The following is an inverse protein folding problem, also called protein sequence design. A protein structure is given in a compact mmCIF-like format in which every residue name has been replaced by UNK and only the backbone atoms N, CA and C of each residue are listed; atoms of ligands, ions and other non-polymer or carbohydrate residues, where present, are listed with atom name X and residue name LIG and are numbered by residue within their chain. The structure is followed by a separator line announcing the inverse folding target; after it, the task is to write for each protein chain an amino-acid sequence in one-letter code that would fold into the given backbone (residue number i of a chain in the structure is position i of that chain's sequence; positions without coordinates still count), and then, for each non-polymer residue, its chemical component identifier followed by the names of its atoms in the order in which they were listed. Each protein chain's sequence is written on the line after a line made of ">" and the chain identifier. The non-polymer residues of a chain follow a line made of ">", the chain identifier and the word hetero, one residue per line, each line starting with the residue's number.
data_IF_394723204997
#
_entry.id   IF_394723204997
#
_cell.length_a   1.000
_cell.length_b   1.000
_cell.length_c   1.000
_cell.angle_alpha   90.00
_cell.angle_beta   90.00
_cell.angle_gamma   90.00
#
_symmetry.space_group_name_H-M   'P 1'
#
loop_
_entity.id
_entity.type
_entity.pdbx_description
1 polymer ?
#
# COMPACT_ATOMS: atom_id res chain seq x y z
N UNK A 1 -12.11 -65.21 -66.89
CA UNK A 1 -13.06 -64.36 -66.09
C UNK A 1 -12.31 -63.61 -64.72
N UNK A 2 -11.97 -63.03 -64.41
CA UNK A 2 -11.49 -62.47 -63.57
C UNK A 2 -12.14 -60.59 -63.15
N UNK A 3 -12.25 -59.87 -62.25
CA UNK A 3 -13.34 -58.91 -62.12
C UNK A 3 -12.53 -57.73 -62.95
N UNK A 4 -13.36 -56.71 -63.91
CA UNK A 4 -13.27 -55.10 -64.07
C UNK A 4 -13.41 -54.62 -62.63
N UNK A 5 -11.96 -53.79 -62.03
CA UNK A 5 -12.35 -52.98 -60.98
C UNK A 5 -12.28 -51.49 -61.61
N UNK A 6 -14.01 -51.04 -61.49
CA UNK A 6 -14.26 -49.68 -61.67
C UNK A 6 -14.18 -48.74 -60.50
N UNK A 7 -13.07 -47.73 -60.98
CA UNK A 7 -12.24 -46.91 -59.86
C UNK A 7 -13.76 -45.52 -59.65
N UNK A 8 -14.19 -45.67 -59.12
CA UNK A 8 -15.14 -44.54 -58.41
C UNK A 8 -14.49 -43.08 -58.19
N UNK A 9 -14.22 -42.13 -59.03
CA UNK A 9 -13.58 -41.06 -58.31
C UNK A 9 -14.02 -40.24 -57.47
N UNK A 10 -14.67 -40.17 -56.22
CA UNK A 10 -15.31 -39.26 -55.30
C UNK A 10 -14.45 -38.24 -54.82
N UNK A 11 -15.10 -37.24 -55.86
CA UNK A 11 -14.43 -35.57 -55.74
C UNK A 11 -15.17 -35.37 -54.17
N UNK A 12 -14.55 -35.24 -53.30
CA UNK A 12 -14.71 -34.58 -52.20
C UNK A 12 -14.98 -32.83 -52.48
N UNK A 13 -15.91 -32.30 -52.39
CA UNK A 13 -16.16 -30.95 -52.55
C UNK A 13 -15.92 -30.40 -50.94
N UNK A 14 -14.82 -29.40 -50.97
CA UNK A 14 -14.20 -28.71 -49.72
C UNK A 14 -14.85 -27.57 -50.41
N UNK A 15 -16.10 -27.48 -49.02
CA UNK A 15 -16.44 -26.34 -48.40
C UNK A 15 -15.92 -25.14 -48.00
N UNK A 16 -14.51 -24.66 -48.23
CA UNK A 16 -14.29 -23.54 -47.69
C UNK A 16 -15.33 -22.72 -46.80
N UNK A 17 -15.80 -22.86 -45.61
CA UNK A 17 -16.44 -21.93 -44.96
C UNK A 17 -15.25 -20.80 -44.70
N UNK A 18 -15.49 -20.03 -45.80
CA UNK A 18 -14.84 -18.45 -45.16
C UNK A 18 -15.60 -17.70 -44.24
N UNK A 19 -14.68 -18.13 -42.95
CA UNK A 19 -14.85 -17.72 -41.84
C UNK A 19 -14.69 -15.63 -42.02
N UNK A 20 -16.19 -15.35 -41.61
CA UNK A 20 -16.33 -13.33 -41.96
C UNK A 20 -14.73 -12.96 -41.06
N UNK A 21 -14.58 -11.72 -41.08
CA UNK A 21 -13.81 -11.06 -40.40
C UNK A 21 -14.53 -10.80 -38.85
N UNK A 22 -14.49 -10.76 -38.01
CA UNK A 22 -15.01 -10.70 -36.35
C UNK A 22 -15.44 -8.94 -36.93
N UNK A 23 -16.21 -8.06 -36.41
CA UNK A 23 -16.63 -7.28 -36.45
C UNK A 23 -15.85 -6.45 -35.55
N UNK A 24 -14.65 -5.63 -35.49
CA UNK A 24 -13.67 -5.34 -35.07
C UNK A 24 -14.48 -4.06 -34.53
N UNK A 25 -14.90 -4.32 -33.23
CA UNK A 25 -15.66 -3.27 -32.28
C UNK A 25 -14.43 -1.43 -32.36
N UNK A 26 -15.13 -0.79 -32.30
CA UNK A 26 -14.72 0.92 -32.20
C UNK A 26 -13.54 0.38 -30.45
N UNK A 27 -12.23 0.79 -30.19
CA UNK A 27 -12.24 0.89 -29.30
C UNK A 27 -11.84 2.35 -28.66
N UNK A 28 -13.21 2.06 -28.21
CA UNK A 28 -13.70 3.75 -27.13
C UNK A 28 -12.73 3.60 -26.40
N UNK A 29 -11.71 4.06 -26.06
CA UNK A 29 -11.07 4.23 -24.52
C UNK A 29 -11.99 4.40 -23.24
N UNK A 30 -12.39 3.56 -22.33
CA UNK A 30 -13.04 4.39 -21.37
C UNK A 30 -12.94 5.84 -21.14
N UNK A 31 -14.24 6.25 -21.03
CA UNK A 31 -14.10 7.95 -20.14
C UNK A 31 -13.83 7.71 -18.53
N UNK A 32 -13.71 6.60 -18.00
CA UNK A 32 -14.05 6.51 -16.82
C UNK A 32 -13.84 4.87 -16.41
N UNK A 33 -13.30 4.62 -15.37
CA UNK A 33 -12.82 3.06 -14.65
C UNK A 33 -13.85 2.54 -14.41
N UNK A 34 -14.05 1.25 -15.41
CA UNK A 34 -15.33 0.17 -14.95
C UNK A 34 -15.11 -0.28 -14.08
N UNK A 35 -15.92 -0.74 -12.84
CA UNK A 35 -16.12 -1.77 -11.80
C UNK A 35 -15.70 -3.01 -12.30
N UNK A 36 -14.47 -3.88 -11.42
CA UNK A 36 -14.16 -5.26 -11.72
C UNK A 36 -13.74 -5.18 -12.99
N UNK A 37 -13.11 -4.22 -13.78
CA UNK A 37 -12.05 -3.99 -14.94
C UNK A 37 -10.76 -4.21 -14.80
N UNK A 38 -9.96 -5.04 -15.40
CA UNK A 38 -8.69 -5.39 -15.31
C UNK A 38 -8.06 -4.02 -15.99
N UNK A 39 -6.98 -3.26 -15.52
CA UNK A 39 -6.37 -2.54 -16.23
C UNK A 39 -4.85 -2.22 -16.20
N UNK A 40 -3.63 -2.46 -17.08
CA UNK A 40 -2.49 -2.32 -16.63
C UNK A 40 -1.75 -1.04 -16.54
N UNK A 41 -1.01 -0.48 -15.92
CA UNK A 41 -0.67 0.98 -15.80
C UNK A 41 0.77 1.28 -14.77
N UNK A 42 1.12 2.22 -15.11
CA UNK A 42 2.35 2.49 -14.11
C UNK A 42 2.13 3.19 -12.78
N UNK A 43 2.82 3.19 -11.92
CA UNK A 43 2.58 3.68 -10.72
C UNK A 43 3.50 4.90 -10.63
N UNK A 44 3.16 5.90 -9.92
CA UNK A 44 3.46 7.21 -9.67
C UNK A 44 3.56 7.53 -8.68
N UNK A 45 4.63 8.35 -7.83
CA UNK A 45 4.74 9.29 -6.69
C UNK A 45 3.70 9.90 -6.34
N UNK A 46 2.80 10.12 -5.41
CA UNK A 46 1.60 10.86 -4.95
C UNK A 46 2.00 11.87 -4.90
N UNK A 47 2.65 13.22 -5.14
CA UNK A 47 3.11 14.50 -4.78
C UNK A 47 2.30 15.65 -4.50
N UNK A 48 0.93 16.20 -5.28
CA UNK A 48 -0.37 16.60 -4.95
C UNK A 48 -1.24 16.57 -4.18
N UNK A 49 -1.74 17.32 -3.82
CA UNK A 49 -3.09 17.07 -2.49
C UNK A 49 -4.12 18.83 -3.66
N UNK A 50 -4.95 17.59 -4.42
CA UNK A 50 -6.02 19.21 -4.44
C UNK A 50 -7.88 18.28 -4.13
N UNK A 51 -7.89 17.66 -3.59
CA UNK A 51 -8.76 17.35 -2.52
C UNK A 51 -9.93 16.80 -3.68
N UNK A 52 -9.98 16.37 -4.56
CA UNK A 52 -10.48 16.22 -5.67
C UNK A 52 -11.75 15.05 -5.42
N UNK A 53 -12.06 14.42 -3.99
CA UNK A 53 -12.73 13.89 -3.01
C UNK A 53 -13.50 14.56 -1.73
N UNK A 54 -13.75 15.92 -1.53
CA UNK A 54 -14.03 16.10 -0.58
C UNK A 54 -14.51 15.86 0.88
N UNK A 55 -15.64 14.78 0.38
CA UNK A 55 -15.83 13.94 1.24
C UNK A 55 -15.55 12.78 2.39
N UNK A 56 -14.05 12.97 1.44
CA UNK A 56 -12.94 11.45 2.31
C UNK A 56 -11.95 12.43 3.10
N UNK A 57 -11.83 12.66 4.29
CA UNK A 57 -10.81 12.60 5.14
C UNK A 57 -9.61 11.88 5.24
N UNK A 58 -8.40 11.95 5.08
CA UNK A 58 -7.12 11.10 4.86
C UNK A 58 -5.93 12.34 5.19
N UNK A 59 -5.29 11.29 5.44
CA UNK A 59 -3.75 11.80 5.59
C UNK A 59 -3.14 11.43 4.97
N UNK A 60 -1.78 12.14 4.50
CA UNK A 60 -0.47 11.83 4.05
C UNK A 60 0.21 10.53 3.98
N UNK A 61 -0.13 10.24 5.21
CA UNK A 61 0.69 9.00 6.13
C UNK A 61 -0.21 7.45 5.91
N UNK A 62 -1.29 7.90 5.56
CA UNK A 62 -2.24 7.04 4.78
C UNK A 62 -2.17 6.27 3.44
N UNK A 63 -2.11 4.62 3.53
CA UNK A 63 -1.88 4.34 2.13
C UNK A 63 -2.90 4.38 1.23
N UNK A 64 -2.88 5.57 0.56
CA UNK A 64 -4.05 5.92 -0.74
C UNK A 64 -3.68 5.81 -1.89
N UNK A 65 -4.44 6.42 -2.73
CA UNK A 65 -4.23 6.42 -4.32
C UNK A 65 -5.03 7.46 -4.59
N UNK A 66 -4.12 7.80 -6.31
CA UNK A 66 -5.27 9.22 -6.78
C UNK A 66 -4.73 8.81 -8.49
N UNK A 67 -6.12 8.91 -9.15
CA UNK A 67 -6.09 8.04 -10.48
C UNK A 67 -5.71 9.10 -11.30
N UNK A 68 -5.51 8.29 -12.79
CA UNK A 68 -5.70 9.80 -13.42
C UNK A 68 -6.97 10.11 -13.67
N UNK A 69 -6.82 11.30 -14.35
CA UNK A 69 -7.71 12.77 -15.03
C UNK A 69 -9.08 11.57 -15.68
N UNK A 70 -8.64 10.49 -16.45
CA UNK A 70 -9.34 9.89 -17.54
C UNK A 70 -10.41 8.83 -17.14
N UNK A 71 -9.68 8.19 -15.58
CA UNK A 71 -10.51 7.30 -15.05
C UNK A 71 -11.26 7.60 -13.88
N UNK A 72 -11.00 8.94 -13.73
CA UNK A 72 -11.72 9.00 -12.69
C UNK A 72 -13.36 9.23 -12.21
N UNK A 73 -13.70 9.75 -13.95
CA UNK A 73 -15.46 9.92 -13.48
C UNK A 73 -15.24 10.85 -13.44
N UNK A 74 -17.00 11.60 -13.00
CA UNK A 74 -17.61 13.00 -12.54
C UNK A 74 -17.55 12.71 -11.17
N UNK A 75 -17.49 13.35 -10.08
CA UNK A 75 -18.10 13.10 -8.62
C UNK A 75 -19.48 13.55 -8.39
N UNK A 76 -20.04 14.23 -9.49
CA UNK A 76 -21.68 14.71 -9.36
C UNK A 76 -22.42 13.28 -9.61
N UNK A 77 -21.76 12.27 -10.51
CA UNK A 77 -22.94 10.91 -10.58
C UNK A 77 -22.17 9.26 -10.56
N UNK A 78 -22.53 8.54 -10.39
CA UNK A 78 -21.84 7.12 -10.03
C UNK A 78 -21.08 7.09 -10.58
N UNK A 79 -19.69 7.57 -11.62
CA UNK A 79 -19.11 7.10 -12.48
C UNK A 79 -17.64 7.77 -11.61
N UNK A 80 -17.94 8.52 -10.78
CA UNK A 80 -17.00 8.89 -9.66
C UNK A 80 -16.18 7.73 -9.06
N UNK A 81 -15.02 7.72 -9.11
CA UNK A 81 -14.01 6.51 -8.60
C UNK A 81 -13.69 7.09 -6.87
N UNK A 82 -14.42 8.00 -6.35
CA UNK A 82 -14.24 8.76 -5.19
C UNK A 82 -14.42 7.65 -4.03
N UNK A 83 -13.50 7.05 -3.06
CA UNK A 83 -13.43 6.29 -1.93
C UNK A 83 -14.56 4.77 -2.36
N UNK A 84 -13.74 4.38 -3.62
CA UNK A 84 -13.93 2.76 -4.09
C UNK A 84 -12.35 2.82 -4.27
N UNK A 85 -11.90 1.70 -4.66
CA UNK A 85 -10.41 1.37 -4.20
C UNK A 85 -9.94 0.54 -5.44
N UNK A 86 -8.56 0.81 -5.39
CA UNK A 86 -7.82 0.32 -6.61
C UNK A 86 -7.45 -1.22 -5.81
N UNK A 87 -7.39 -2.03 -6.68
CA UNK A 87 -6.75 -3.54 -6.21
C UNK A 87 -5.39 -3.60 -7.13
N UNK A 88 -4.47 -3.75 -6.39
CA UNK A 88 -2.98 -3.86 -7.33
C UNK A 88 -2.69 -5.53 -7.24
N UNK A 89 -2.72 -5.68 -8.26
CA UNK A 89 -2.45 -7.64 -8.08
C UNK A 89 -1.06 -8.18 -8.57
N UNK A 90 0.12 -8.47 -7.43
CA UNK A 90 1.55 -8.56 -7.74
C UNK A 90 1.70 -9.58 -9.04
N UNK A 91 2.56 -9.27 -9.83
CA UNK A 91 2.88 -9.86 -10.82
C UNK A 91 3.44 -11.36 -10.61
N UNK A 92 2.97 -12.28 -10.88
CA UNK A 92 2.95 -13.99 -10.83
C UNK A 92 1.80 -14.37 -9.47
N UNK A 93 1.15 -14.10 -9.02
CA UNK A 93 0.43 -14.27 -7.94
C UNK A 93 -0.87 -13.12 -7.90
N UNK A 94 -2.13 -13.65 -8.52
CA UNK A 94 -3.12 -13.11 -8.34
C UNK A 94 -3.86 -13.11 -6.78
N UNK A 95 -3.63 -14.17 -6.10
CA UNK A 95 -3.82 -14.35 -4.44
C UNK A 95 -3.51 -13.10 -3.40
N UNK A 96 -1.75 -12.66 -4.29
CA UNK A 96 -1.38 -11.77 -3.14
C UNK A 96 -1.86 -10.62 -4.10
N UNK A 97 -2.43 -9.26 -2.90
CA UNK A 97 -3.02 -7.90 -3.82
C UNK A 97 -3.09 -7.10 -2.85
N UNK A 98 -2.76 -5.81 -2.77
CA UNK A 98 -2.61 -4.38 -2.14
C UNK A 98 -4.28 -3.85 -2.52
N UNK A 99 -4.47 -3.07 -1.87
CA UNK A 99 -6.04 -2.41 -1.86
C UNK A 99 -5.85 -0.79 -1.08
N UNK A 100 -6.29 0.08 -2.11
CA UNK A 100 -5.76 1.78 -1.72
C UNK A 100 -7.19 2.34 -2.08
N UNK A 101 -7.39 2.93 -1.17
CA UNK A 101 -8.09 3.66 -1.40
C UNK A 101 -7.79 5.02 -2.10
N UNK A 102 -9.23 5.37 -3.56
CA UNK A 102 -9.08 6.49 -3.78
C UNK A 102 -9.71 7.65 -3.20
N UNK A 103 -8.91 9.07 -3.34
CA UNK A 103 -9.09 9.63 -2.64
C UNK A 103 -8.33 11.57 -3.63
N UNK A 104 -8.27 11.34 -4.75
CA UNK A 104 -7.85 12.35 -5.08
C UNK A 104 -7.51 11.99 -7.07
N UNK A 105 -6.97 13.22 -7.98
CA UNK A 105 -6.83 12.74 -9.07
C UNK A 105 -5.60 12.88 -9.31
N UNK A 106 -5.02 12.49 -9.94
CA UNK A 106 -3.42 11.97 -10.27
C UNK A 106 -3.60 12.99 -12.10
N UNK A 107 -3.18 14.13 -11.57
CA UNK A 107 -2.99 15.16 -13.23
C UNK A 107 -2.20 14.51 -13.92
N UNK A 108 -0.69 14.51 -13.23
CA UNK A 108 0.34 14.06 -14.35
C UNK A 108 0.41 12.12 -14.76
N UNK A 109 -0.52 11.78 -14.29
CA UNK A 109 -1.09 10.21 -14.60
C UNK A 109 -1.80 10.33 -15.82
N UNK A 110 -0.94 9.35 -17.26
CA UNK A 110 -1.72 8.92 -18.12
C UNK A 110 -2.35 7.99 -18.36
N UNK A 111 -3.79 7.75 -19.02
CA UNK A 111 -4.12 6.65 -19.51
C UNK A 111 -4.60 6.35 -18.06
N UNK A 112 -4.25 4.90 -17.52
CA UNK A 112 -4.76 3.92 -16.77
C UNK A 112 -4.08 3.84 -15.67
N UNK A 113 -2.62 4.87 -15.52
CA UNK A 113 -2.13 4.86 -14.86
C UNK A 113 -1.65 6.03 -13.10
N UNK A 114 -1.73 5.55 -12.15
CA UNK A 114 -2.10 6.00 -11.11
C UNK A 114 -1.21 6.60 -9.98
N UNK A 115 -0.86 6.99 -9.42
CA UNK A 115 -0.37 7.52 -7.84
C UNK A 115 -0.46 6.89 -7.13
N UNK A 116 0.86 6.64 -6.13
CA UNK A 116 0.40 6.36 -4.49
C UNK A 116 0.99 7.05 -3.76
N UNK A 117 0.48 7.51 -2.24
CA UNK A 117 1.38 7.93 -1.06
C UNK A 117 2.12 7.12 -0.91
N UNK A 118 3.38 7.43 -0.47
CA UNK A 118 4.94 6.77 0.32
C UNK A 118 4.17 5.56 1.50
N UNK A 119 3.54 5.73 2.18
CA UNK A 119 2.74 5.03 2.72
C UNK A 119 2.11 3.44 1.65
N UNK A 120 1.57 3.76 0.91
CA UNK A 120 1.38 2.75 -0.24
C UNK A 120 2.11 1.83 -0.98
N UNK A 121 3.25 2.74 -1.38
CA UNK A 121 4.40 2.39 -2.16
C UNK A 121 5.31 1.45 -0.97
N UNK A 122 5.39 1.84 0.18
CA UNK A 122 5.99 0.76 1.15
C UNK A 122 6.01 -0.68 1.48
N UNK A 123 4.01 -1.03 0.92
CA UNK A 123 3.55 -1.80 0.72
C UNK A 123 3.88 -2.68 -0.56
N UNK A 124 4.35 -1.78 -1.39
CA UNK A 124 4.95 -2.92 -2.61
C UNK A 124 5.81 -3.10 -3.21
N UNK A 125 6.68 -4.25 -2.62
CA UNK A 125 8.06 -4.57 -2.41
C UNK A 125 8.55 -4.54 -4.03
N UNK A 126 9.21 -3.80 -4.45
CA UNK A 126 10.07 -3.53 -5.65
C UNK A 126 9.47 -3.98 -6.50
N UNK A 127 8.32 -2.57 -6.90
CA UNK A 127 8.00 -2.67 -8.31
C UNK A 127 7.70 -1.14 -8.47
N UNK A 128 9.01 -0.18 -9.03
CA UNK A 128 8.54 1.22 -9.21
C UNK A 128 8.90 1.57 -10.54
N UNK A 129 8.92 0.49 -11.05
CA UNK A 129 9.17 0.83 -12.79
C UNK A 129 8.88 -0.42 -13.54
N UNK A 130 8.23 -1.55 -13.90
CA UNK A 130 7.03 -2.13 -13.85
C UNK A 130 5.73 -1.72 -14.01
N UNK A 131 5.00 -2.25 -14.88
CA UNK A 131 3.57 -1.82 -15.23
C UNK A 131 3.15 -2.89 -14.39
N UNK A 132 2.02 -2.35 -13.85
CA UNK A 132 1.29 -3.23 -12.94
C UNK A 132 -0.19 -3.61 -13.22
N UNK A 133 -0.89 -5.26 -12.89
CA UNK A 133 -1.77 -4.87 -13.59
C UNK A 133 -3.15 -4.49 -12.08
N UNK A 134 -3.91 -3.86 -12.18
CA UNK A 134 -4.95 -3.10 -11.50
C UNK A 134 -6.32 -3.41 -11.18
N UNK A 135 -7.34 -3.28 -10.30
CA UNK A 135 -8.95 -3.24 -10.68
C UNK A 135 -9.70 -2.11 -10.02
N UNK A 136 -10.22 -1.95 -10.57
CA UNK A 136 -11.46 -0.63 -9.76
C UNK A 136 -12.34 -2.00 -8.85
N UNK A 137 -12.35 -2.02 -7.61
CA UNK A 137 -13.56 -2.25 -6.72
C UNK A 137 -13.93 -1.28 -5.83
N UNK A 138 -15.65 -1.91 -5.75
CA UNK A 138 -16.21 -1.54 -4.68
C UNK A 138 -15.96 -0.89 -3.63
N UNK A 139 -15.98 0.04 -2.79
CA UNK A 139 -15.52 0.61 -1.09
C UNK A 139 -15.96 -0.40 -0.43
N UNK A 140 -17.35 -0.95 -0.05
CA UNK A 140 -17.38 -2.38 0.87
C UNK A 140 -16.36 -3.20 0.66
N UNK A 141 -16.25 -3.42 -0.79
CA UNK A 141 -15.60 -4.94 -0.95
C UNK A 141 -13.77 -4.08 -0.49
N UNK A 142 -13.45 -2.78 -0.89
CA UNK A 142 -11.92 -2.52 -0.34
C UNK A 142 -11.99 -2.26 1.10
N UNK A 143 -13.13 -1.96 1.86
CA UNK A 143 -12.99 -1.32 3.16
C UNK A 143 -13.08 -2.77 4.04
N UNK A 144 -13.85 -3.74 3.66
CA UNK A 144 -13.57 -5.18 4.24
C UNK A 144 -12.19 -6.09 3.87
N UNK A 145 -11.28 -5.59 2.63
CA UNK A 145 -9.96 -6.05 2.97
C UNK A 145 -8.86 -5.49 4.07
N UNK A 146 -9.37 -4.38 3.91
CA UNK A 146 -8.76 -3.49 4.65
C UNK A 146 -8.95 -3.70 6.38
N UNK A 147 -9.95 -3.89 7.10
CA UNK A 147 -10.26 -4.13 7.69
C UNK A 147 -9.89 -6.11 8.31
N UNK A 148 -9.84 -6.71 7.37
CA UNK A 148 -9.09 -8.17 7.43
C UNK A 148 -7.75 -7.94 7.29
N UNK A 149 -7.20 -7.12 6.92
CA UNK A 149 -5.68 -7.18 6.94
C UNK A 149 -5.19 -6.19 8.31
N UNK A 150 -6.23 -5.26 8.96
CA UNK A 150 -5.96 -4.68 9.76
C UNK A 150 -6.14 -5.42 11.30
N UNK A 151 -6.71 -6.57 11.11
CA UNK A 151 -7.22 -7.52 11.82
C UNK A 151 -6.32 -8.94 11.80
N UNK A 152 -5.48 -8.79 11.10
CA UNK A 152 -5.07 -10.48 10.62
C UNK A 152 -3.32 -9.40 10.94
N UNK A 153 -2.81 -8.23 10.53
CA UNK A 153 -1.58 -8.08 10.75
C UNK A 153 -1.11 -6.93 12.27
N UNK A 154 -0.73 -7.37 13.10
CA UNK A 154 0.35 -6.05 13.99
C UNK A 154 1.23 -5.46 12.79
N UNK A 155 0.12 -3.92 12.20
CA UNK A 155 1.21 -3.47 11.67
C UNK A 155 2.76 -3.85 12.02
N UNK A 156 3.45 -4.29 10.82
CA UNK A 156 4.80 -4.25 11.23
C UNK A 156 5.30 -2.67 10.52
N UNK A 157 6.07 -1.75 11.42
CA UNK A 157 6.86 -0.83 10.86
C UNK A 157 8.58 -1.03 11.02
N UNK A 158 8.65 -0.52 9.88
CA UNK A 158 10.50 -0.20 9.92
C UNK A 158 10.68 1.06 9.65
N UNK A 159 12.18 1.23 10.16
CA UNK A 159 12.94 2.09 9.87
C UNK A 159 14.08 2.07 10.85
N UNK A 160 14.98 3.43 11.38
CA UNK A 160 16.36 3.85 11.78
C UNK A 160 15.74 3.92 13.30
N UNK A 161 16.91 3.21 14.03
CA UNK A 161 16.93 3.14 15.96
C UNK A 161 17.86 4.04 16.19
N UNK A 162 17.33 5.15 16.60
CA UNK A 162 18.40 5.40 17.83
C UNK A 162 18.44 5.75 19.13
N UNK A 163 19.13 6.24 20.15
CA UNK A 163 19.10 6.46 21.58
C UNK A 163 19.36 7.79 21.82
N UNK A 164 18.11 7.96 22.93
CA UNK A 164 18.60 9.29 23.72
C UNK A 164 18.56 9.34 24.65
N UNK A 165 18.78 10.58 25.72
CA UNK A 165 19.00 10.88 27.07
C UNK A 165 18.29 11.41 27.73
N UNK A 166 17.31 11.56 27.49
CA UNK A 166 16.52 12.61 28.56
C UNK A 166 16.15 12.07 29.42
N UNK A 167 15.28 12.73 30.48
CA UNK A 167 14.94 12.27 31.62
C UNK A 167 13.45 12.51 31.96
N UNK A 168 12.08 13.04 30.90
CA UNK A 168 10.88 13.22 30.81
C UNK A 168 10.66 13.55 29.39
N UNK A 169 9.54 13.18 29.02
CA UNK A 169 9.21 13.14 27.47
C UNK A 169 7.78 13.78 27.41
N UNK A 170 7.43 13.71 26.22
CA UNK A 170 6.05 14.34 25.75
C UNK A 170 5.09 13.63 26.57
N UNK A 171 4.94 12.39 26.92
CA UNK A 171 3.78 12.14 27.79
C UNK A 171 3.86 12.16 29.41
N UNK A 172 4.69 13.58 29.94
CA UNK A 172 4.48 14.17 30.79
C UNK A 172 5.02 13.16 31.70
N UNK A 173 5.46 12.26 32.36
CA UNK A 173 6.20 11.04 33.04
C UNK A 173 7.44 11.27 32.91
N UNK A 174 8.27 11.34 34.45
CA UNK A 174 9.74 10.71 34.86
C UNK A 174 10.42 9.59 34.62
N UNK A 175 11.71 9.04 33.25
CA UNK A 175 11.87 8.07 33.41
C UNK A 175 12.83 7.95 33.47
N UNK A 176 13.80 7.08 33.78
CA UNK A 176 15.38 6.71 33.51
C UNK A 176 15.69 6.26 32.47
N UNK A 177 17.31 6.54 32.11
CA UNK A 177 17.74 5.46 31.26
C UNK A 177 17.98 4.09 31.48
N UNK A 178 17.34 3.77 32.38
CA UNK A 178 17.71 2.23 32.56
C UNK A 178 16.38 1.44 32.41
N UNK A 179 15.44 2.24 32.23
CA UNK A 179 13.54 1.72 31.87
C UNK A 179 14.43 1.12 29.95
N UNK A 180 12.99 -0.13 29.94
CA UNK A 180 12.64 -0.08 28.61
C UNK A 180 11.53 0.40 27.66
N UNK A 181 12.14 2.09 27.52
CA UNK A 181 11.20 3.11 26.63
C UNK A 181 12.17 3.21 25.31
N UNK A 182 11.19 3.87 24.90
CA UNK A 182 11.22 4.59 23.68
C UNK A 182 10.37 5.93 23.34
N UNK A 183 10.90 7.10 22.76
CA UNK A 183 10.43 7.95 22.21
C UNK A 183 9.93 7.74 20.39
N UNK A 184 8.42 7.53 20.08
CA UNK A 184 7.55 7.11 18.97
C UNK A 184 8.08 8.30 18.26
N UNK A 185 8.15 8.12 16.62
CA UNK A 185 8.35 9.24 15.95
C UNK A 185 6.63 9.87 15.95
N UNK A 186 6.84 11.26 15.65
CA UNK A 186 5.46 12.03 15.77
C UNK A 186 4.45 12.11 14.97
N UNK A 187 4.84 11.26 13.88
CA UNK A 187 3.21 10.90 12.63
C UNK A 187 2.64 9.56 13.35
N UNK A 188 3.47 8.67 14.17
CA UNK A 188 2.94 7.69 14.50
C UNK A 188 1.94 7.65 16.14
N UNK A 189 2.74 8.71 16.81
CA UNK A 189 2.63 9.13 18.20
C UNK A 189 1.23 9.81 17.94
N UNK A 190 0.35 10.50 17.21
CA UNK A 190 -1.29 10.75 17.09
C UNK A 190 -1.24 12.07 17.81
N UNK A 191 -2.03 11.74 18.98
CA UNK A 191 -2.28 13.36 19.83
C UNK A 191 -1.20 13.27 20.51
N UNK A 192 -0.53 14.55 20.93
CA UNK A 192 0.15 14.83 21.90
C UNK A 192 0.22 14.29 23.22
N UNK A 193 -1.50 14.72 23.61
CA UNK A 193 -2.14 14.16 25.12
C UNK A 193 -3.19 13.53 24.90
N UNK A 194 -3.71 12.81 26.31
CA UNK A 194 -5.56 12.74 25.82
C UNK A 194 -5.54 11.59 24.89
N UNK A 195 -7.03 10.98 24.59
CA UNK A 195 -7.27 10.38 23.56
C UNK A 195 -6.96 10.29 22.39
N UNK A 196 -5.54 9.69 21.81
CA UNK A 196 -5.60 9.32 20.35
C UNK A 196 -3.81 9.65 20.15
N UNK A 197 -3.67 9.67 21.96
CA UNK A 197 -2.31 9.28 22.07
C UNK A 197 -1.80 8.23 21.92
N UNK A 198 -0.58 7.96 22.00
CA UNK A 198 -0.13 6.50 22.18
C UNK A 198 1.07 6.63 23.20
N UNK A 199 1.10 7.50 24.03
CA UNK A 199 1.39 7.56 25.03
C UNK A 199 1.11 6.27 26.45
N UNK A 200 2.03 5.97 27.08
CA UNK A 200 2.06 4.22 27.88
C UNK A 200 1.53 2.97 26.77
N UNK A 201 1.16 3.14 25.59
CA UNK A 201 1.53 1.90 24.86
C UNK A 201 2.66 0.90 24.44
N UNK A 202 2.54 0.25 24.36
CA UNK A 202 3.94 -0.56 23.96
C UNK A 202 4.26 -1.40 22.64
N UNK A 203 5.25 -1.29 22.35
CA UNK A 203 6.02 -1.69 20.93
C UNK A 203 6.87 -3.20 21.39
N UNK A 204 7.18 -4.10 20.32
CA UNK A 204 7.84 -5.33 20.25
C UNK A 204 8.61 -4.71 19.19
N UNK A 205 10.07 -4.61 19.57
CA UNK A 205 10.98 -4.14 18.83
C UNK A 205 12.01 -5.01 18.99
N UNK A 206 12.66 -4.89 17.48
CA UNK A 206 13.68 -6.35 17.10
C UNK A 206 14.55 -5.22 15.84
N UNK A 207 15.97 -5.88 15.81
CA UNK A 207 16.65 -5.37 14.40
C UNK A 207 15.97 -6.39 13.55
N UNK A 208 16.21 -5.63 12.00
CA UNK A 208 15.87 -6.56 10.74
C UNK A 208 16.52 -7.79 10.35
N UNK A 209 15.53 -9.49 10.50
CA UNK A 209 16.57 -10.32 10.26
C UNK A 209 16.83 -10.88 11.56
N UNK A 210 16.57 -10.48 12.83
CA UNK A 210 16.69 -11.16 14.45
C UNK A 210 15.53 -11.17 14.32
N UNK A 211 15.79 -12.58 15.14
CA UNK A 211 14.50 -13.07 16.00
C UNK A 211 14.75 -12.48 17.28
N UNK A 212 15.73 -11.77 18.33
CA UNK A 212 15.84 -11.04 19.36
C UNK A 212 14.71 -10.22 19.45
N UNK A 213 13.83 -10.13 20.14
CA UNK A 213 13.23 -8.69 20.38
C UNK A 213 12.82 -8.10 22.08
N UNK A 214 12.63 -6.91 21.87
CA UNK A 214 12.58 -6.27 23.19
C UNK A 214 11.08 -5.95 23.44
N UNK A 215 10.33 -5.31 24.67
CA UNK A 215 8.91 -4.64 24.43
C UNK A 215 9.62 -3.46 25.18
N UNK A 216 8.92 -2.20 24.37
CA UNK A 216 9.42 -0.71 25.33
C UNK A 216 8.09 -0.11 25.47
N UNK A 217 8.18 1.04 26.21
CA UNK A 217 6.76 1.59 26.55
C UNK A 217 6.98 3.17 25.89
N UNK A 218 6.28 3.69 25.54
CA UNK A 218 6.16 4.74 24.60
C UNK A 218 5.84 6.14 26.05
N UNK A 219 7.05 7.22 25.92
CA UNK A 219 7.10 7.90 26.91
C UNK A 219 7.37 9.30 26.47
N UNK A 220 7.90 8.86 24.69
CA UNK A 220 8.13 10.22 24.48
C UNK A 220 7.56 10.33 22.94
N UNK A 221 7.76 11.67 22.55
CA UNK A 221 7.65 12.06 20.88
C UNK A 221 9.34 11.78 20.44
N UNK A 222 9.74 11.64 19.61
CA UNK A 222 10.61 11.87 19.09
C UNK A 222 9.96 13.07 17.56
N UNK A 223 10.85 14.14 17.90
CA UNK A 223 10.07 15.34 16.23
C UNK A 223 10.30 15.00 14.95
N UNK A 224 9.66 15.27 13.88
CA UNK A 224 9.72 14.95 12.61
C UNK A 224 11.24 15.18 12.30
N UNK A 225 12.20 16.27 12.37
CA UNK A 225 12.94 16.55 11.97
C UNK A 225 13.99 15.38 12.00
N UNK A 226 14.10 14.71 13.23
CA UNK A 226 14.49 13.66 13.62
C UNK A 226 14.05 12.43 13.44
N UNK A 227 12.94 11.92 14.00
CA UNK A 227 12.27 10.57 13.50
C UNK A 227 11.46 10.85 12.34
N UNK A 228 11.42 10.01 11.17
CA UNK A 228 10.42 9.78 10.03
C UNK A 228 9.86 8.59 10.94
N UNK A 229 8.36 8.70 9.93
CA UNK A 229 7.80 7.62 9.82
C UNK A 229 8.39 6.22 9.82
N UNK A 230 7.92 5.28 11.03
CA UNK A 230 8.24 4.18 11.54
C UNK A 230 10.35 4.20 12.46
N UNK A 231 10.55 5.39 12.23
CA UNK A 231 12.00 5.34 12.83
C UNK A 231 11.56 5.30 14.58
N UNK A 232 12.11 5.29 15.41
CA UNK A 232 12.22 5.14 17.03
C UNK A 232 13.77 5.65 17.67
N UNK A 233 13.70 6.43 18.65
CA UNK A 233 14.44 6.94 19.53
C UNK A 233 14.35 6.27 21.27
N UNK A 234 15.15 5.08 20.94
CA UNK A 234 15.25 4.20 22.63
C UNK A 234 16.01 4.61 23.38
N UNK A 235 15.25 4.04 24.52
CA UNK A 235 16.29 4.13 25.78
C UNK A 235 18.19 3.74 25.97
N UNK A 236 18.74 4.27 26.35
CA UNK A 236 20.34 3.28 26.54
C UNK A 236 19.90 2.10 26.45
N UNK A 237 19.21 2.12 27.57
CA UNK A 237 19.01 0.48 28.53
C UNK A 237 18.31 -0.82 27.49
N UNK A 238 17.31 -0.11 26.45
CA UNK A 238 16.59 -0.52 25.00
C UNK A 238 17.80 -0.55 24.22
N UNK A 239 18.08 0.29 23.61
CA UNK A 239 19.30 -0.01 22.47
C UNK A 239 20.52 -0.69 22.92
N UNK A 240 21.07 -0.85 24.02
CA UNK A 240 22.04 -1.74 24.62
C UNK A 240 21.34 -3.49 24.47
N UNK A 241 20.28 -3.71 24.18
CA UNK A 241 20.02 -5.41 24.51
C UNK A 241 19.98 -5.79 22.66
N UNK A 242 20.28 -4.62 22.02
CA UNK A 242 20.46 -5.24 20.22
C UNK A 242 21.95 -4.96 19.83
N UNK A 243 22.90 -3.81 20.65
CA UNK A 243 23.80 -3.07 20.47
C UNK A 243 24.62 -2.30 21.22
N UNK A 244 26.01 -2.26 21.20
CA UNK A 244 26.97 -1.24 22.08
C UNK A 244 26.22 0.42 21.38
N UNK A 245 26.57 1.29 22.14
CA UNK A 245 25.81 2.93 22.24
C UNK A 245 26.78 3.19 20.94
N UNK A 246 28.32 2.69 20.54
CA UNK A 246 28.94 3.45 19.82
C UNK A 246 28.33 3.12 18.25
N UNK A 247 27.74 1.82 18.36
CA UNK A 247 26.88 1.82 16.94
C UNK A 247 26.32 2.75 16.50
N UNK A 248 25.43 3.61 17.47
CA UNK A 248 25.00 4.94 16.94
C UNK A 248 23.18 4.47 16.44
N UNK A 249 23.65 3.76 15.13
CA UNK A 249 22.05 3.48 14.54
C UNK A 249 21.84 2.29 14.45
N UNK A 250 20.66 1.71 14.48
CA UNK A 250 20.21 0.43 14.18
C UNK A 250 19.08 0.53 13.02
N UNK A 251 18.60 -1.18 12.49
CA UNK A 251 17.66 -1.08 11.52
C UNK A 251 16.71 -1.77 12.03
N UNK A 252 15.43 -1.02 12.56
CA UNK A 252 14.68 -1.77 13.62
C UNK A 252 13.14 -2.06 12.60
N UNK A 253 12.55 -3.49 13.05
CA UNK A 253 11.54 -3.61 12.89
C UNK A 253 10.34 -4.01 14.31
N UNK A 254 9.68 -3.18 14.07
CA UNK A 254 8.56 -2.92 15.27
C UNK A 254 7.05 -3.12 15.33
N UNK A 255 6.55 -3.38 16.21
CA UNK A 255 5.03 -3.60 15.80
C UNK A 255 4.54 -3.53 17.34
N UNK A 256 3.05 -2.56 17.71
CA UNK A 256 2.22 -2.29 18.62
C UNK A 256 1.65 -3.56 19.10
N UNK A 257 1.77 -3.84 20.14
CA UNK A 257 1.38 -5.23 21.56
C UNK A 257 0.30 -4.99 22.03
#
# INVERSE_FOLDING_TARGET
>A
MAPIASFIIVAASLLSTMAAPSPISPVHSPSTAQLNATYSGFINPYTEHRNACPEIEYSSEEPIAAVSATMFGNIEDETSVCGKYIKINLQGNPSKHHVFKVVDICHECKETSFSLSQAAMDQLVDSSTAAVNWQLIEAHAGDEIVKRKANNKRSVFRGRGTWFSDKIGSCGIKFSQKDMIVALNQNQMGRMWGKGSKCGQKIRVKTRGSSKSVVVRIVDTCPNRFCRYGQLDLSQAAFKKFAPMSKGILDLEWSFV
#
